data_IF_506091761202
#
_entry.id   IF_506091761202
#
_cell.length_a   1.000
_cell.length_b   1.000
_cell.length_c   1.000
_cell.angle_alpha   90.00
_cell.angle_beta   90.00
_cell.angle_gamma   90.00
#
_symmetry.space_group_name_H-M   'P 1'
#
loop_
_entity.id
_entity.type
_entity.pdbx_description
1 polymer ?
#
# COMPACT_ATOMS: atom_id res chain seq x y z
N UNK A 1 -0.24 -9.05 2.57
CA UNK A 1 -0.73 -8.32 1.21
C UNK A 1 0.62 -7.68 0.89
N UNK A 2 0.59 -7.22 -0.83
CA UNK A 2 2.22 -6.74 -0.88
C UNK A 2 1.60 -5.32 -1.55
N UNK A 3 2.79 -4.81 -1.80
CA UNK A 3 2.33 -2.88 -2.57
C UNK A 3 1.99 -3.61 -4.13
N UNK A 4 2.58 -4.77 -4.86
CA UNK A 4 2.10 -5.18 -6.33
C UNK A 4 0.63 -6.07 -6.20
N UNK A 5 0.53 -6.48 -5.14
CA UNK A 5 -0.55 -7.25 -5.14
C UNK A 5 -2.53 -5.94 -4.88
N UNK A 6 -2.03 -4.36 -4.12
CA UNK A 6 -2.66 -3.81 -3.96
C UNK A 6 -2.61 -3.15 -5.67
N UNK A 7 -1.45 -2.35 -5.81
CA UNK A 7 -0.96 -2.04 -7.35
C UNK A 7 -1.75 -2.53 -8.54
N UNK A 8 -2.10 -3.98 -8.50
CA UNK A 8 -2.75 -4.62 -9.41
C UNK A 8 -4.41 -4.85 -9.56
N UNK A 9 -4.85 -4.78 -7.88
CA UNK A 9 -6.22 -4.93 -7.49
C UNK A 9 -6.35 -2.73 -7.91
N UNK A 10 -6.36 -1.72 -8.07
CA UNK A 10 -5.98 -0.26 -8.43
C UNK A 10 -5.77 0.00 -9.75
N UNK A 11 -4.97 -1.16 -10.38
CA UNK A 11 -4.43 -0.35 -11.57
C UNK A 11 -3.82 0.36 -11.50
N UNK A 12 -2.51 0.55 -10.48
CA UNK A 12 -1.92 1.65 -10.21
C UNK A 12 -0.58 1.22 -10.09
N UNK A 13 0.77 1.71 -10.26
CA UNK A 13 1.98 1.53 -10.01
C UNK A 13 1.96 1.52 -7.99
N UNK A 14 2.99 0.05 -7.99
CA UNK A 14 3.70 -0.16 -6.62
C UNK A 14 4.01 1.43 -5.70
N UNK A 15 4.51 1.81 -6.38
CA UNK A 15 5.21 2.82 -6.18
C UNK A 15 4.04 4.18 -4.82
N UNK A 16 3.01 4.42 -6.40
CA UNK A 16 1.86 4.97 -5.82
C UNK A 16 1.12 4.70 -4.67
N UNK A 17 0.92 3.62 -4.96
CA UNK A 17 0.40 3.20 -3.21
C UNK A 17 0.98 2.94 -1.88
N UNK A 18 2.35 2.96 -2.27
CA UNK A 18 3.57 3.28 -0.88
C UNK A 18 3.20 4.88 -0.50
N UNK A 19 3.42 5.36 -1.82
CA UNK A 19 3.41 7.03 -1.18
C UNK A 19 1.76 7.27 -0.84
N UNK A 20 0.65 6.58 -1.38
CA UNK A 20 -0.38 7.09 -0.38
C UNK A 20 -0.74 6.29 1.16
N UNK A 21 -0.09 5.24 1.29
CA UNK A 21 0.19 4.31 2.31
C UNK A 21 1.41 5.25 3.54
N UNK A 22 2.32 6.06 3.07
CA UNK A 22 3.06 6.86 3.92
C UNK A 22 2.54 7.96 4.25
N UNK A 23 1.66 8.97 3.38
CA UNK A 23 0.62 9.91 4.25
C UNK A 23 -0.59 9.53 4.60
N UNK A 24 -0.66 8.28 5.07
CA UNK A 24 -2.13 7.70 5.54
C UNK A 24 -2.51 8.43 6.80
N UNK A 25 -3.87 9.13 6.86
CA UNK A 25 -4.17 9.93 8.27
C UNK A 25 -4.45 8.91 9.23
N UNK A 26 -5.24 7.72 8.76
CA UNK A 26 -5.54 7.00 9.48
C UNK A 26 -4.96 5.48 9.77
N UNK A 27 -3.73 5.07 10.29
CA UNK A 27 -3.17 4.40 10.13
C UNK A 27 -3.78 3.26 11.07
N UNK A 28 -5.14 3.18 11.81
CA UNK A 28 -5.94 2.13 12.58
C UNK A 28 -6.45 1.52 11.56
N UNK A 29 -7.29 2.24 10.80
CA UNK A 29 -8.42 2.11 9.64
C UNK A 29 -7.81 1.27 8.69
N UNK A 30 -6.84 1.87 7.75
CA UNK A 30 -6.15 1.47 6.55
C UNK A 30 -4.44 0.89 7.33
N UNK A 31 -4.55 -0.21 7.89
CA UNK A 31 -2.74 -0.57 8.25
C UNK A 31 -1.67 -0.98 7.16
N UNK A 32 -0.71 -0.06 7.21
CA UNK A 32 0.66 0.12 6.32
C UNK A 32 1.79 -0.91 6.79
N UNK A 33 1.25 -0.98 7.90
CA UNK A 33 2.36 -2.02 8.38
C UNK A 33 1.61 -3.54 7.99
N UNK A 34 0.52 -3.85 7.32
CA UNK A 34 0.24 -5.44 6.87
C UNK A 34 0.37 -5.23 5.42
N UNK A 35 1.02 -4.05 4.60
CA UNK A 35 1.32 -4.10 3.41
C UNK A 35 2.93 -4.23 3.16
N UNK A 36 3.11 -5.08 2.63
CA UNK A 36 4.63 -5.48 3.13
C UNK A 36 5.41 -5.48 1.42
N UNK A 37 6.99 -5.07 1.17
CA UNK A 37 7.32 -5.36 -0.32
C UNK A 37 7.56 -6.73 -0.26
N UNK A 38 7.72 -7.18 -1.44
CA UNK A 38 7.89 -8.47 -2.04
C UNK A 38 9.22 -7.95 -2.14
N UNK A 39 10.16 -8.97 -1.45
CA UNK A 39 11.79 -8.93 -1.88
C UNK A 39 11.79 -9.47 -3.06
#
# INVERSE_FOLDING_TARGET
>A
MTYKTMADKFKVHPRKVAMVMKHNEFPDIYPCYKVISHS
#
